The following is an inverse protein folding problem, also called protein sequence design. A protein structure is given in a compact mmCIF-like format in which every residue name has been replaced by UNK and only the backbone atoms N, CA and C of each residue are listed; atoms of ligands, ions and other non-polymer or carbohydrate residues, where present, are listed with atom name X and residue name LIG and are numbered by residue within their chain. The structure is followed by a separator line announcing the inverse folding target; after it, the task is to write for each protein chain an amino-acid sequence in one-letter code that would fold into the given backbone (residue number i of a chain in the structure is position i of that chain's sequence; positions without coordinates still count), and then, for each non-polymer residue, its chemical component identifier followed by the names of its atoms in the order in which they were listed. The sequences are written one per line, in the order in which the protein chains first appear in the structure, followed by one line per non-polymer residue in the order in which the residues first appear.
data_IF_058300772482
#
_entry.id   IF_058300772482
#
_cell.length_a   1.000
_cell.length_b   1.000
_cell.length_c   1.000
_cell.angle_alpha   90.00
_cell.angle_beta   90.00
_cell.angle_gamma   90.00
#
_symmetry.space_group_name_H-M   'P 1'
#
loop_
_entity.id
_entity.type
_entity.pdbx_description
1 polymer ?
#
# COMPACT_ATOMS: atom_id res chain seq x y z
N UNK A 1 -40.02 -24.70 -8.52
CA UNK A 1 -39.16 -25.84 -7.87
C UNK A 1 -37.65 -26.00 -8.17
N UNK A 2 -36.97 -24.33 -8.35
CA UNK A 2 -35.83 -24.36 -8.51
C UNK A 2 -35.10 -23.60 -7.86
N UNK A 3 -35.52 -23.68 -6.17
CA UNK A 3 -34.60 -22.67 -5.34
C UNK A 3 -33.74 -23.76 -4.59
N UNK A 4 -34.35 -24.93 -4.30
CA UNK A 4 -33.70 -25.87 -3.66
C UNK A 4 -32.11 -26.97 -4.56
N UNK A 5 -32.73 -27.15 -5.63
CA UNK A 5 -31.28 -28.01 -6.52
C UNK A 5 -30.08 -27.40 -6.34
N UNK A 6 -30.53 -25.43 -6.74
CA UNK A 6 -29.11 -24.86 -6.64
C UNK A 6 -28.44 -24.46 -4.68
N UNK A 7 -29.22 -24.60 -4.11
CA UNK A 7 -28.40 -25.14 -2.75
C UNK A 7 -27.88 -26.27 -2.86
N UNK A 8 -28.65 -27.19 -2.93
CA UNK A 8 -27.89 -28.68 -3.03
C UNK A 8 -26.60 -29.09 -3.84
N UNK A 9 -27.00 -28.43 -5.17
CA UNK A 9 -24.70 -28.32 -5.52
C UNK A 9 -24.28 -27.57 -5.31
N UNK A 10 -24.39 -26.59 -4.82
CA UNK A 10 -23.60 -25.58 -3.92
C UNK A 10 -22.69 -25.97 -2.56
N UNK A 11 -23.89 -27.40 -1.95
CA UNK A 11 -23.08 -27.81 -0.91
C UNK A 11 -22.38 -29.27 -1.28
N UNK A 12 -22.63 -29.67 -2.92
CA UNK A 12 -21.98 -30.64 -3.21
C UNK A 12 -20.67 -30.75 -3.68
N UNK A 13 -20.38 -29.16 -4.54
CA UNK A 13 -19.03 -28.41 -4.95
C UNK A 13 -18.46 -28.25 -3.76
N UNK A 14 -18.67 -27.43 -2.51
CA UNK A 14 -18.06 -27.25 -1.59
C UNK A 14 -17.37 -28.26 -1.01
N UNK A 15 -18.06 -29.38 -1.02
CA UNK A 15 -18.00 -31.03 -0.44
C UNK A 15 -16.67 -31.52 -0.80
N UNK A 16 -17.08 -31.67 -2.44
CA UNK A 16 -16.03 -31.98 -3.18
C UNK A 16 -14.70 -31.36 -3.40
N UNK A 17 -14.85 -30.22 -3.53
CA UNK A 17 -13.47 -28.75 -3.40
C UNK A 17 -12.70 -29.16 -1.73
N UNK A 18 -12.06 -30.29 -2.17
CA UNK A 18 -11.65 -30.35 -0.59
C UNK A 18 -10.40 -29.33 -0.23
N UNK A 19 -11.05 -27.80 -0.07
CA UNK A 19 -10.30 -27.25 0.17
C UNK A 19 -9.80 -26.66 1.77
N UNK A 20 -9.04 -27.59 1.94
CA UNK A 20 -7.76 -26.76 3.26
C UNK A 20 -7.47 -25.67 3.43
N UNK A 21 -8.17 -25.42 3.69
CA UNK A 21 -7.63 -23.31 3.86
C UNK A 21 -7.48 -23.60 5.16
N UNK A 22 -6.11 -24.37 4.91
CA UNK A 22 -5.01 -24.37 5.76
C UNK A 22 -3.51 -23.55 5.26
N UNK A 23 -3.43 -22.43 5.78
CA UNK A 23 -2.29 -21.61 6.30
C UNK A 23 -1.41 -20.84 5.38
N UNK A 24 -1.46 -19.55 5.31
CA UNK A 24 -0.11 -18.69 5.81
C UNK A 24 -0.77 -17.14 6.65
N UNK A 25 -0.83 -17.75 7.50
CA UNK A 25 -0.43 -16.20 8.71
C UNK A 25 0.46 -15.49 8.14
N UNK A 26 0.60 -14.55 7.40
CA UNK A 26 1.69 -14.32 6.79
C UNK A 26 2.66 -13.81 8.52
N UNK A 27 3.44 -14.28 8.93
CA UNK A 27 4.20 -14.06 9.75
C UNK A 27 4.81 -13.17 9.02
N UNK A 28 4.46 -11.49 9.14
CA UNK A 28 4.75 -10.78 8.89
C UNK A 28 5.59 -10.09 10.29
N UNK A 29 7.32 -10.51 10.35
CA UNK A 29 7.79 -10.28 11.73
C UNK A 29 7.38 -9.36 12.37
N UNK A 30 7.99 -9.80 13.73
CA UNK A 30 7.66 -8.36 14.85
C UNK A 30 8.21 -7.16 14.20
N UNK A 31 6.68 -6.36 14.62
CA UNK A 31 6.42 -5.18 14.15
C UNK A 31 7.72 -4.33 14.86
N UNK A 32 8.76 -3.81 14.23
CA UNK A 32 9.43 -3.05 14.71
C UNK A 32 8.62 -1.53 15.08
N UNK A 33 8.74 -1.56 16.31
CA UNK A 33 8.00 -0.19 16.74
C UNK A 33 8.57 1.24 16.03
N UNK A 34 9.56 1.27 15.43
CA UNK A 34 10.11 2.42 15.04
C UNK A 34 9.80 2.07 13.15
N UNK A 35 8.73 1.40 12.71
CA UNK A 35 8.38 1.73 11.42
C UNK A 35 7.12 1.50 10.75
N UNK A 36 6.15 2.19 11.35
CA UNK A 36 4.50 2.33 10.95
C UNK A 36 4.54 2.83 9.70
N UNK A 37 4.93 3.38 9.14
CA UNK A 37 4.29 3.61 7.44
C UNK A 37 5.19 2.24 6.73
N UNK A 38 4.27 1.54 6.32
CA UNK A 38 3.98 0.30 5.33
C UNK A 38 3.40 1.13 4.00
N UNK A 39 4.54 1.44 2.98
CA UNK A 39 4.31 2.08 1.32
C UNK A 39 4.78 0.77 0.52
N UNK A 40 4.01 0.41 -0.55
CA UNK A 40 4.58 -0.01 -1.08
C UNK A 40 5.22 0.69 -2.59
N UNK A 41 5.95 0.46 -3.05
CA UNK A 41 6.83 1.18 -4.44
C UNK A 41 6.91 -0.18 -5.41
N UNK A 42 6.24 -0.67 -5.25
CA UNK A 42 6.45 -2.23 -6.54
C UNK A 42 5.75 -1.45 -7.58
N UNK A 43 6.19 -1.56 -8.54
CA UNK A 43 5.72 -1.18 -9.61
C UNK A 43 5.30 -0.15 -9.91
N UNK A 44 5.44 0.75 -9.12
CA UNK A 44 5.80 2.01 -9.18
C UNK A 44 7.34 2.67 -9.88
N UNK A 45 6.89 3.95 -10.49
CA UNK A 45 8.36 4.76 -11.10
C UNK A 45 8.92 5.09 -9.91
N UNK A 46 10.27 5.68 -10.19
CA UNK A 46 10.71 6.06 -9.53
C UNK A 46 10.38 7.99 -9.19
N UNK A 47 9.74 8.41 -7.96
CA UNK A 47 9.40 9.43 -8.07
C UNK A 47 8.45 9.82 -6.41
N UNK A 48 7.81 10.69 -6.50
CA UNK A 48 7.04 10.94 -5.28
C UNK A 48 6.21 11.17 -5.26
N UNK A 49 5.33 10.77 -4.03
CA UNK A 49 3.74 10.14 -4.32
C UNK A 49 2.99 10.65 -3.12
N UNK A 50 1.93 11.02 -3.04
CA UNK A 50 1.05 11.43 -2.05
C UNK A 50 1.45 10.68 -0.47
N UNK A 51 1.55 11.17 0.56
CA UNK A 51 1.34 10.27 1.54
C UNK A 51 -0.17 10.05 1.63
N UNK A 52 -0.62 8.89 2.54
CA UNK A 52 -1.76 8.43 2.37
C UNK A 52 -2.51 8.50 3.54
N UNK A 53 -2.19 9.05 4.57
CA UNK A 53 -2.96 9.78 5.84
C UNK A 53 -2.30 11.36 6.37
N UNK A 54 -0.64 12.11 6.01
CA UNK A 54 -0.09 12.85 5.92
C UNK A 54 -0.12 14.11 4.78
N UNK A 55 -1.22 15.09 4.82
CA UNK A 55 -1.20 15.97 3.97
C UNK A 55 0.48 16.98 3.70
N UNK A 56 1.20 17.14 4.47
CA UNK A 56 2.36 17.71 4.90
C UNK A 56 3.75 16.58 4.80
N UNK A 57 3.36 15.51 4.22
CA UNK A 57 4.54 14.13 4.39
C UNK A 57 4.28 14.03 2.53
N UNK A 58 5.60 13.28 2.11
CA UNK A 58 5.56 12.66 0.94
C UNK A 58 6.16 11.20 1.09
N UNK A 59 6.34 10.59 -0.27
CA UNK A 59 6.85 9.06 -0.41
C UNK A 59 7.69 8.92 -1.37
N UNK A 60 8.80 8.94 -1.41
CA UNK A 60 9.92 8.88 -2.37
C UNK A 60 10.24 7.68 -2.26
N UNK A 61 9.73 7.21 -3.65
CA UNK A 61 10.07 5.78 -4.49
C UNK A 61 11.28 5.65 -4.50
N UNK A 62 12.45 4.58 -4.59
CA UNK A 62 13.21 4.16 -5.39
C UNK A 62 13.54 2.94 -5.37
N UNK A 63 14.33 2.87 -6.82
CA UNK A 63 14.55 1.68 -7.48
C UNK A 63 13.31 0.84 -7.25
N UNK A 64 11.92 1.22 -7.55
CA UNK A 64 10.75 0.26 -7.86
C UNK A 64 10.84 -0.38 -6.52
N UNK A 65 11.09 -0.02 -5.20
CA UNK A 65 11.25 -1.09 -3.93
C UNK A 65 11.57 -0.13 -2.61
N UNK A 66 11.60 0.65 -2.51
CA UNK A 66 12.59 1.16 -1.36
C UNK A 66 11.32 2.85 -1.66
N UNK A 67 10.70 2.68 -0.04
CA UNK A 67 9.82 3.66 0.42
C UNK A 67 10.06 4.68 1.23
N UNK A 68 10.22 5.68 1.02
CA UNK A 68 11.25 6.75 2.10
C UNK A 68 10.31 7.85 2.74
N UNK A 69 9.92 8.05 3.89
CA UNK A 69 8.63 8.83 4.24
C UNK A 69 9.75 10.29 4.32
N UNK A 70 9.08 11.51 3.86
CA UNK A 70 9.68 12.67 3.79
C UNK A 70 8.84 13.45 4.01
N UNK A 71 9.02 14.93 5.24
CA UNK A 71 8.79 16.02 5.65
C UNK A 71 8.80 17.05 4.18
N UNK A 72 7.09 17.49 3.52
CA UNK A 72 7.59 18.89 2.60
C UNK A 72 8.00 19.98 3.13
N UNK A 73 8.69 20.37 2.28
CA UNK A 73 9.02 22.20 2.80
C UNK A 73 8.42 23.23 3.27
N UNK A 74 8.60 23.71 4.16
CA UNK A 74 8.76 24.87 4.93
C UNK A 74 8.08 26.14 3.92
N UNK A 75 6.95 26.91 4.85
CA UNK A 75 6.72 28.32 4.35
C UNK A 75 7.75 29.03 5.31
N UNK A 76 7.26 30.54 4.78
CA UNK A 76 8.07 31.64 5.44
C UNK A 76 7.70 31.34 7.19
N UNK A 77 6.56 31.27 7.59
CA UNK A 77 6.37 31.02 8.48
C UNK A 77 7.08 29.47 9.63
N UNK A 78 7.30 29.07 8.89
CA UNK A 78 8.07 27.74 9.59
C UNK A 78 6.89 26.26 9.50
N UNK A 79 5.62 26.66 8.55
CA UNK A 79 4.59 25.46 8.79
C UNK A 79 5.11 24.53 7.66
N UNK A 80 4.94 23.41 7.71
CA UNK A 80 4.80 22.09 6.63
C UNK A 80 3.85 22.27 5.61
N UNK A 81 4.14 22.63 4.01
CA UNK A 81 4.08 22.57 2.85
C UNK A 81 2.47 21.68 2.54
N UNK A 82 1.80 21.21 1.61
CA UNK A 82 0.69 20.53 1.22
C UNK A 82 1.79 19.93 0.14
N UNK A 83 1.49 18.24 0.15
CA UNK A 83 1.90 18.01 -0.95
C UNK A 83 1.31 18.24 -2.45
N UNK A 84 1.76 19.02 -3.37
CA UNK A 84 0.71 18.99 -4.79
C UNK A 84 1.69 18.23 -5.83
N UNK A 85 0.97 17.11 -6.12
CA UNK A 85 1.48 16.33 -7.37
C UNK A 85 2.38 17.19 -8.65
N UNK A 86 3.32 17.14 -8.78
CA UNK A 86 4.00 17.74 -10.08
C UNK A 86 4.69 19.16 -9.38
N UNK A 87 4.57 19.62 -8.53
CA UNK A 87 5.15 20.59 -8.00
C UNK A 87 6.81 20.50 -7.45
N UNK A 88 7.32 18.85 -6.90
CA UNK A 88 8.45 18.73 -6.79
C UNK A 88 9.17 19.15 -7.81
N UNK A 89 10.22 19.72 -7.54
CA UNK A 89 11.84 19.66 -8.22
C UNK A 89 12.13 18.05 -9.43
N UNK A 90 11.64 18.40 -10.80
CA UNK A 90 11.87 16.99 -11.04
C UNK A 90 12.75 16.08 -11.03
N UNK A 91 12.05 14.87 -10.83
CA UNK A 91 13.10 13.73 -10.43
C UNK A 91 14.50 13.68 -11.42
N UNK A 92 15.46 13.50 -10.92
CA UNK A 92 16.87 13.76 -11.31
C UNK A 92 17.07 13.10 -12.75
N UNK A 93 16.83 13.27 -13.40
CA UNK A 93 17.59 13.20 -14.57
C UNK A 93 18.52 13.15 -14.72
N UNK A 94 19.11 12.66 -15.11
CA UNK A 94 20.42 12.02 -15.24
C UNK A 94 21.36 12.46 -16.29
#
# INVERSE_FOLDING_TARGET
MGFCYLSVIVVITVLLQGQSFGKVIQSSGIQDVNSLFEYDCTGKEDGNYPHPTKCTHYVACVAQKYAYEMVCALNHDGNPLHYVQDSGPDPATS
#
